data_IF_657343374595
#
_entry.id   IF_657343374595
#
_cell.length_a   1.000
_cell.length_b   1.000
_cell.length_c   1.000
_cell.angle_alpha   90.00
_cell.angle_beta   90.00
_cell.angle_gamma   90.00
#
_symmetry.space_group_name_H-M   'P 1'
#
loop_
_entity.id
_entity.type
_entity.pdbx_description
1 polymer ?
#
# COMPACT_ATOMS: atom_id res chain seq x y z
N UNK A 1 -23.84 6.27 6.57
CA UNK A 1 -24.13 4.66 6.70
C UNK A 1 -23.32 4.66 7.66
N UNK A 2 -23.20 4.02 8.71
CA UNK A 2 -22.71 3.82 9.83
C UNK A 2 -21.54 2.88 9.68
N UNK A 3 -20.63 2.98 9.55
CA UNK A 3 -19.22 1.73 9.66
C UNK A 3 -19.37 1.81 11.31
N UNK A 4 -18.42 0.89 11.29
CA UNK A 4 -18.41 0.59 12.72
C UNK A 4 -16.85 -0.32 12.67
N UNK A 5 -16.00 -0.12 13.45
CA UNK A 5 -14.59 -0.57 13.97
C UNK A 5 -14.37 -0.77 15.25
N UNK A 6 -13.19 -1.06 15.44
CA UNK A 6 -12.28 -1.00 16.80
C UNK A 6 -10.85 -0.04 16.42
N UNK A 7 -10.26 0.40 17.58
CA UNK A 7 -9.18 0.95 17.11
C UNK A 7 -8.38 0.29 18.49
N UNK A 8 -6.78 1.11 18.46
CA UNK A 8 -6.02 0.51 19.44
C UNK A 8 -5.27 1.97 20.15
N UNK A 9 -5.44 2.44 21.29
CA UNK A 9 -4.81 3.33 22.03
C UNK A 9 -3.28 3.17 22.19
N UNK A 10 -2.27 4.23 21.71
CA UNK A 10 -1.12 4.01 21.26
C UNK A 10 -0.38 4.76 22.08
N UNK A 11 -0.90 5.97 22.19
CA UNK A 11 -0.20 6.86 23.06
C UNK A 11 -1.01 7.63 24.20
N UNK A 12 -1.99 7.52 25.31
CA UNK A 12 -2.76 7.73 26.31
C UNK A 12 -2.50 9.33 26.76
N UNK A 13 -1.25 9.82 26.64
CA UNK A 13 -0.93 11.22 27.11
C UNK A 13 -1.52 11.90 26.21
N UNK A 14 -1.59 11.45 25.16
CA UNK A 14 -1.61 13.10 23.47
C UNK A 14 -2.55 12.46 23.45
N UNK A 15 -3.71 10.91 23.49
CA UNK A 15 -4.93 10.69 22.96
C UNK A 15 -4.52 10.18 21.58
N UNK A 16 -3.68 9.61 21.21
CA UNK A 16 -3.68 8.82 19.79
C UNK A 16 -4.06 7.37 19.59
N UNK A 17 -4.91 6.78 18.73
CA UNK A 17 -5.50 6.22 18.10
C UNK A 17 -5.42 5.48 16.89
N UNK A 18 -4.77 4.05 17.04
CA UNK A 18 -4.71 3.56 16.00
C UNK A 18 -5.78 2.88 15.44
N UNK A 19 -6.21 2.80 14.40
CA UNK A 19 -7.19 2.46 13.30
C UNK A 19 -6.98 1.60 11.66
N UNK A 20 -7.79 1.08 11.02
CA UNK A 20 -7.84 1.28 9.78
C UNK A 20 -8.42 1.94 9.12
N UNK A 21 -7.71 2.24 8.03
CA UNK A 21 -8.21 3.27 6.65
C UNK A 21 -9.36 3.34 6.35
N UNK A 22 -9.74 2.09 6.13
CA UNK A 22 -11.26 1.34 5.51
C UNK A 22 -12.34 2.03 6.55
N UNK A 23 -11.72 1.46 7.86
CA UNK A 23 -12.83 1.69 8.89
C UNK A 23 -13.70 3.32 9.28
N UNK A 24 -12.08 4.32 8.76
CA UNK A 24 -12.63 5.44 8.48
C UNK A 24 -12.88 6.58 7.25
N UNK A 25 -13.00 5.06 6.38
CA UNK A 25 -12.76 5.65 4.91
C UNK A 25 -14.42 6.56 4.88
N UNK A 26 -14.51 8.07 4.09
CA UNK A 26 -15.53 8.77 3.71
C UNK A 26 -16.48 9.13 5.68
N UNK A 27 -15.75 8.86 6.47
CA UNK A 27 -16.30 8.94 7.73
C UNK A 27 -16.64 10.67 7.93
N UNK A 28 -17.78 11.46 7.91
CA UNK A 28 -17.87 12.53 8.49
C UNK A 28 -18.06 12.95 9.78
N UNK A 29 -18.23 12.25 10.91
CA UNK A 29 -17.65 12.40 12.01
C UNK A 29 -17.16 10.56 12.73
N UNK A 30 -16.47 10.87 13.70
CA UNK A 30 -15.91 9.20 14.40
C UNK A 30 -16.35 9.82 15.79
N UNK A 31 -16.37 8.71 16.03
CA UNK A 31 -17.00 9.01 17.64
C UNK A 31 -15.95 7.01 18.11
N UNK A 32 -15.61 7.48 19.74
CA UNK A 32 -14.54 6.42 19.82
C UNK A 32 -15.45 6.26 21.61
N UNK A 33 -16.18 4.59 21.23
CA UNK A 33 -16.33 4.21 22.64
C UNK A 33 -15.65 3.47 23.53
N UNK A 34 -15.02 3.79 24.26
CA UNK A 34 -14.05 3.23 25.17
C UNK A 34 -14.83 1.81 26.48
N UNK A 35 -13.77 1.65 26.75
CA UNK A 35 -14.50 0.34 27.45
C UNK A 35 -15.32 -0.08 28.82
N UNK A 36 -15.01 1.81 29.41
CA UNK A 36 -15.78 2.44 30.58
C UNK A 36 -16.94 2.45 30.22
N UNK A 37 -17.51 2.65 28.72
CA UNK A 37 -18.65 2.94 28.00
C UNK A 37 -18.54 4.25 27.68
N UNK A 38 -17.80 5.47 27.92
CA UNK A 38 -17.40 6.76 27.66
C UNK A 38 -17.21 7.01 26.01
N UNK A 39 -18.06 7.84 25.46
CA UNK A 39 -17.66 8.14 23.99
C UNK A 39 -17.26 9.55 23.91
N UNK A 40 -16.36 9.72 23.39
CA UNK A 40 -15.42 10.63 22.89
C UNK A 40 -15.41 10.97 21.45
N UNK A 41 -15.17 12.20 20.98
CA UNK A 41 -15.26 12.32 19.36
C UNK A 41 -13.68 12.27 19.14
N UNK A 42 -13.28 12.00 18.23
CA UNK A 42 -11.80 11.93 17.42
C UNK A 42 -12.21 12.70 16.37
N UNK A 43 -10.62 13.73 15.57
CA UNK A 43 -10.44 13.39 14.39
C UNK A 43 -9.47 12.45 13.32
N UNK A 44 -9.31 12.85 12.28
CA UNK A 44 -8.36 12.06 11.62
C UNK A 44 -6.79 13.08 11.93
N UNK A 45 -5.86 12.09 12.09
CA UNK A 45 -4.33 12.88 12.23
C UNK A 45 -3.99 12.44 10.49
N UNK A 46 -4.06 11.80 10.17
CA UNK A 46 -4.05 11.20 8.88
C UNK A 46 -3.98 9.54 8.77
N UNK A 47 -4.25 9.25 7.49
CA UNK A 47 -3.98 7.94 6.90
C UNK A 47 -3.84 7.46 5.62
N UNK A 48 -3.52 6.18 5.32
CA UNK A 48 -2.50 5.53 4.64
C UNK A 48 -3.45 4.29 4.16
N UNK A 49 -3.79 4.61 2.59
CA UNK A 49 -4.78 3.71 2.08
C UNK A 49 -4.17 2.55 2.01
N UNK A 50 -2.87 2.74 1.31
CA UNK A 50 -2.11 1.58 0.55
C UNK A 50 -1.63 0.96 1.92
N UNK A 51 -1.37 1.15 3.27
CA UNK A 51 -0.88 -0.25 4.20
C UNK A 51 -2.38 -0.23 5.28
N UNK A 52 -3.31 0.30 4.90
CA UNK A 52 -4.58 0.31 5.22
C UNK A 52 -4.64 0.51 7.10
N UNK A 53 -3.77 2.23 7.14
CA UNK A 53 -3.46 2.32 8.62
C UNK A 53 -3.97 3.67 8.86
N UNK A 54 -4.72 3.92 9.57
CA UNK A 54 -5.16 5.41 10.06
C UNK A 54 -4.75 6.11 11.52
N UNK A 55 -4.23 7.13 11.83
CA UNK A 55 -4.14 7.59 13.12
C UNK A 55 -5.38 8.71 13.57
N UNK A 56 -5.87 8.52 15.10
CA UNK A 56 -7.36 9.52 15.25
C UNK A 56 -6.72 10.06 16.64
N UNK A 57 -6.95 11.24 16.65
CA UNK A 57 -6.57 11.58 18.00
C UNK A 57 -7.60 12.08 18.73
N UNK A 58 -8.05 11.85 20.13
CA UNK A 58 -9.18 12.26 20.87
C UNK A 58 -9.04 13.90 20.78
N UNK A 59 -10.52 14.46 20.76
CA UNK A 59 -10.68 15.62 20.06
C UNK A 59 -10.65 16.76 21.89
N UNK A 60 -11.12 15.84 22.54
CA UNK A 60 -11.82 15.87 23.81
C UNK A 60 -10.42 16.16 25.19
N UNK A 61 -10.71 17.07 25.78
CA UNK A 61 -9.85 17.29 27.05
C UNK A 61 -9.62 16.19 28.27
N UNK A 62 -10.32 15.19 28.07
CA UNK A 62 -10.79 14.12 29.27
C UNK A 62 -10.11 12.98 28.66
N UNK A 63 -8.57 12.87 28.30
CA UNK A 63 -7.51 11.77 28.14
C UNK A 63 -7.68 10.86 29.77
N UNK A 64 -8.13 11.07 31.01
CA UNK A 64 -8.23 10.32 32.13
C UNK A 64 -9.00 9.15 31.53
N UNK A 65 -7.62 7.82 32.25
CA UNK A 65 -7.79 6.86 32.70
C UNK A 65 -7.77 6.50 31.26
N UNK A 66 -7.66 6.93 30.12
CA UNK A 66 -6.80 6.19 29.01
C UNK A 66 -6.01 5.23 29.01
N UNK A 67 -5.38 4.19 28.58
CA UNK A 67 -3.98 3.31 28.92
C UNK A 67 -3.81 2.87 27.79
N UNK A 68 -2.30 3.27 27.24
CA UNK A 68 -2.00 2.46 25.88
C UNK A 68 -1.26 1.13 26.33
N UNK A 69 -1.09 0.74 24.98
CA UNK A 69 -0.65 -0.77 24.50
C UNK A 69 0.99 -0.42 24.29
N UNK A 70 1.72 -1.26 24.75
CA UNK A 70 3.29 -1.45 24.53
C UNK A 70 2.91 -2.21 22.85
N UNK A 71 4.23 -1.57 22.05
CA UNK A 71 4.62 -2.26 21.31
C UNK A 71 5.05 -3.35 20.94
N UNK A 72 5.01 -4.46 20.50
CA UNK A 72 6.33 -5.53 20.42
C UNK A 72 6.74 -5.67 19.10
N UNK A 73 7.67 -6.32 19.13
CA UNK A 73 8.17 -6.37 17.63
C UNK A 73 8.06 -7.45 16.87
N UNK A 74 6.92 -6.99 15.50
CA UNK A 74 6.63 -7.82 14.64
C UNK A 74 6.96 -9.01 13.84
N UNK A 75 8.76 -8.43 13.58
CA UNK A 75 9.69 -9.01 12.79
C UNK A 75 10.34 -10.57 13.63
N UNK A 76 10.23 -10.31 14.97
CA UNK A 76 10.45 -11.31 15.94
C UNK A 76 9.14 -12.35 15.61
N UNK A 77 8.34 -12.31 15.65
CA UNK A 77 7.37 -13.14 15.87
C UNK A 77 7.29 -14.25 14.78
N UNK A 78 6.93 -15.31 15.22
CA UNK A 78 7.15 -16.85 14.02
C UNK A 78 5.90 -17.59 14.22
N UNK A 79 5.54 -18.29 13.26
CA UNK A 79 4.28 -19.02 13.15
C UNK A 79 4.25 -20.42 13.76
N UNK A 80 3.69 -20.37 14.47
CA UNK A 80 3.34 -21.25 15.43
C UNK A 80 3.26 -20.06 16.87
N UNK A 81 3.29 -19.24 16.82
CA UNK A 81 3.43 -18.38 18.43
C UNK A 81 1.56 -18.09 18.48
N UNK A 82 1.26 -17.76 20.03
CA UNK A 82 0.31 -17.56 20.58
C UNK A 82 0.07 -15.85 20.21
N UNK A 83 -1.30 -16.23 20.07
CA UNK A 83 -1.96 -14.97 20.08
C UNK A 83 -3.09 -14.42 20.01
N UNK A 84 -3.85 -13.15 20.36
CA UNK A 84 -4.69 -12.81 21.30
C UNK A 84 -5.35 -11.60 20.30
N UNK A 85 -6.50 -11.57 19.36
CA UNK A 85 -7.20 -10.68 18.82
C UNK A 85 -8.51 -9.74 19.72
N UNK A 86 -8.53 -9.03 19.77
CA UNK A 86 -9.15 -7.96 20.42
C UNK A 86 -9.94 -6.65 19.64
N UNK A 87 -11.28 -6.76 19.91
CA UNK A 87 -12.03 -6.03 18.92
C UNK A 87 -13.13 -5.89 19.86
N UNK A 88 -14.10 -5.10 18.69
CA UNK A 88 -15.48 -5.07 18.51
C UNK A 88 -16.41 -5.49 17.35
N UNK A 89 -16.62 -6.91 17.33
CA UNK A 89 -17.54 -7.88 16.44
C UNK A 89 -18.47 -7.15 16.86
N UNK A 90 -19.24 -6.64 15.42
CA UNK A 90 -20.85 -6.34 15.44
C UNK A 90 -21.61 -5.56 16.27
N UNK A 91 -20.73 -4.55 17.24
CA UNK A 91 -20.55 -3.76 17.97
C UNK A 91 -21.25 -4.69 19.59
N UNK A 92 -20.94 -5.68 19.90
CA UNK A 92 -21.50 -6.99 20.82
C UNK A 92 -21.25 -6.47 21.75
N UNK A 93 -19.93 -5.64 22.28
CA UNK A 93 -19.32 -5.45 23.05
C UNK A 93 -17.28 -5.99 22.69
N UNK A 94 -16.73 -5.40 23.74
CA UNK A 94 -15.32 -6.10 23.79
C UNK A 94 -15.61 -7.56 23.31
N UNK A 95 -14.58 -8.11 22.59
CA UNK A 95 -14.57 -9.04 22.17
C UNK A 95 -12.60 -10.02 22.08
N UNK A 96 -13.15 -10.99 22.62
CA UNK A 96 -11.53 -11.26 22.64
C UNK A 96 -11.33 -13.25 22.17
N UNK A 97 -10.54 -13.26 21.39
CA UNK A 97 -10.07 -14.61 20.44
C UNK A 97 -8.61 -15.10 20.09
N UNK A 98 -8.46 -15.89 20.57
CA UNK A 98 -7.09 -16.52 20.55
C UNK A 98 -7.19 -17.57 19.49
N UNK A 99 -6.09 -17.45 18.92
CA UNK A 99 -5.12 -18.52 18.16
C UNK A 99 -3.92 -18.23 18.06
N UNK A 100 -3.42 -18.65 17.09
CA UNK A 100 -2.17 -18.57 16.66
C UNK A 100 -1.26 -17.76 15.14
N UNK A 101 -0.08 -17.71 15.14
CA UNK A 101 0.68 -16.48 14.16
C UNK A 101 0.27 -18.09 13.22
N UNK A 102 -0.28 -18.18 12.19
CA UNK A 102 -0.41 -18.91 10.84
C UNK A 102 0.56 -19.13 9.97
N UNK A 103 0.87 -17.53 9.16
CA UNK A 103 1.87 -17.80 8.18
C UNK A 103 2.38 -15.89 8.52
N UNK A 104 3.74 -15.86 7.64
CA UNK A 104 3.85 -14.19 7.62
C UNK A 104 4.06 -13.80 6.58
N UNK A 105 4.10 -12.71 6.24
CA UNK A 105 4.90 -12.22 4.67
C UNK A 105 3.60 -12.47 3.64
N UNK A 106 2.38 -12.49 4.21
CA UNK A 106 1.15 -12.27 3.23
C UNK A 106 0.63 -11.54 2.40
N UNK A 107 0.75 -11.67 0.97
CA UNK A 107 0.37 -10.66 0.28
C UNK A 107 -0.22 -10.90 -1.00
N UNK A 108 -0.81 -10.24 -2.03
CA UNK A 108 -2.02 -10.16 -2.97
C UNK A 108 -3.28 -10.24 -2.50
N UNK A 109 -3.56 -9.75 -1.23
CA UNK A 109 -4.98 -9.34 -0.56
C UNK A 109 -5.70 -8.61 -1.15
N UNK A 110 -5.12 -6.82 -1.36
CA UNK A 110 -5.79 -5.95 -2.15
C UNK A 110 -4.35 -5.87 -3.63
N UNK A 111 -5.41 -5.45 -3.98
CA UNK A 111 -4.90 -5.28 -5.65
C UNK A 111 -3.09 -4.45 -5.44
N UNK A 112 -3.30 -3.74 -4.56
CA UNK A 112 -2.71 -2.03 -5.24
C UNK A 112 -1.50 -1.62 -3.46
N UNK A 113 -1.67 -2.25 -2.68
CA UNK A 113 -1.62 -2.28 -1.11
C UNK A 113 -0.16 -2.70 -0.28
N UNK A 114 1.11 -1.70 0.39
CA UNK A 114 1.91 -2.54 0.59
C UNK A 114 1.27 -3.74 1.44
N UNK A 115 1.65 -4.62 1.46
CA UNK A 115 1.04 -6.00 1.98
C UNK A 115 2.08 -6.41 2.64
N UNK A 116 2.25 -6.77 4.03
CA UNK A 116 2.72 -8.13 4.62
C UNK A 116 2.51 -8.82 5.81
N UNK A 117 1.02 -8.98 5.81
CA UNK A 117 -0.12 -9.00 6.90
C UNK A 117 0.64 -10.82 7.60
N UNK A 118 0.58 -10.90 8.86
CA UNK A 118 0.53 -11.95 10.01
C UNK A 118 -0.79 -12.43 9.38
N UNK A 119 0.00 -13.73 9.01
CA UNK A 119 -2.03 -14.36 8.97
C UNK A 119 -2.13 -15.41 10.50
N UNK A 120 -2.86 -15.38 10.64
CA UNK A 120 -3.79 -16.01 12.44
C UNK A 120 -4.66 -16.88 11.67
N UNK A 121 -5.42 -17.91 13.14
CA UNK A 121 -6.23 -18.60 12.95
C UNK A 121 -7.41 -17.87 13.88
N UNK A 122 -7.08 -17.26 14.96
CA UNK A 122 -7.85 -15.98 15.73
C UNK A 122 -8.78 -15.93 15.60
N UNK A 123 -10.02 -15.82 15.82
CA UNK A 123 -11.19 -15.17 15.10
C UNK A 123 -11.31 -14.11 14.39
N UNK A 124 -11.10 -13.26 13.40
CA UNK A 124 -11.30 -12.02 13.10
C UNK A 124 -12.74 -11.61 12.32
N UNK A 125 -13.81 -10.94 12.71
CA UNK A 125 -14.83 -10.63 11.98
C UNK A 125 -14.98 -9.21 12.05
N UNK A 126 -16.08 -8.85 10.74
CA UNK A 126 -16.32 -7.48 10.49
C UNK A 126 -16.21 -6.77 12.23
N UNK A 127 -16.01 -5.77 12.46
CA UNK A 127 -15.70 -5.08 13.73
C UNK A 127 -14.34 -5.32 14.36
N UNK A 128 -13.87 -6.62 14.07
CA UNK A 128 -12.46 -6.58 14.48
C UNK A 128 -11.54 -5.54 14.07
N UNK A 129 -11.56 -5.21 12.91
CA UNK A 129 -10.95 -4.27 11.96
C UNK A 129 -11.04 -2.80 12.45
N UNK A 130 -9.01 -2.91 12.75
CA UNK A 130 -8.82 -2.04 13.57
C UNK A 130 -8.12 -1.78 15.00
N UNK A 131 -8.41 -3.46 15.43
CA UNK A 131 -8.28 -3.60 16.66
C UNK A 131 -7.40 -4.60 17.08
N UNK A 132 -6.35 -4.52 18.23
CA UNK A 132 -5.24 -5.07 18.63
C UNK A 132 -5.29 -7.04 18.52
N UNK A 133 -3.72 -7.02 17.50
CA UNK A 133 -3.30 -8.27 18.05
C UNK A 133 -2.18 -8.76 18.51
N UNK A 134 -2.30 -9.39 19.99
CA UNK A 134 -1.65 -9.35 21.19
C UNK A 134 -0.74 -10.48 20.86
N UNK A 135 0.42 -10.22 21.33
CA UNK A 135 1.01 -11.34 22.12
C UNK A 135 0.58 -12.34 23.66
N UNK A 136 1.59 -13.03 24.12
CA UNK A 136 1.09 -13.17 25.51
C UNK A 136 2.00 -12.39 26.85
N UNK A 137 2.78 -11.37 26.01
CA UNK A 137 2.43 -10.46 27.19
C UNK A 137 2.30 -9.17 26.76
N UNK A 138 1.35 -9.61 26.01
CA UNK A 138 0.31 -8.34 26.27
C UNK A 138 0.80 -7.08 25.15
N UNK A 139 1.98 -7.34 24.22
CA UNK A 139 2.50 -6.02 23.56
C UNK A 139 1.68 -6.34 22.30
N UNK A 140 1.51 -5.19 21.96
CA UNK A 140 0.90 -4.87 20.04
C UNK A 140 1.60 -5.61 19.32
N UNK A 141 1.16 -7.09 18.90
CA UNK A 141 1.99 -7.14 17.23
C UNK A 141 1.93 -7.50 15.82
N UNK A 142 -0.09 -6.71 16.63
CA UNK A 142 -0.11 -6.50 14.62
C UNK A 142 -1.73 -5.58 14.82
N UNK A 143 -2.48 -4.96 14.25
CA UNK A 143 -3.70 -4.27 13.73
C UNK A 143 -4.45 -5.02 12.90
N UNK A 144 -5.56 -6.23 13.56
CA UNK A 144 -6.37 -6.61 12.51
C UNK A 144 -7.20 -5.66 11.60
N UNK A 145 -6.63 -5.90 10.36
CA UNK A 145 -7.40 -5.55 9.12
C UNK A 145 -8.61 -6.33 8.46
N UNK A 146 -8.41 -7.68 7.60
CA UNK A 146 -9.02 -8.38 6.55
C UNK A 146 -9.66 -10.54 7.30
N UNK A 147 -9.91 -10.20 6.59
CA UNK A 147 -10.52 -11.82 6.37
C UNK A 147 -10.61 -12.26 4.77
N UNK A 148 -10.60 -13.35 4.78
CA UNK A 148 -10.37 -14.47 3.57
C UNK A 148 -11.92 -14.82 3.59
N UNK A 149 -13.07 -14.35 2.83
CA UNK A 149 -14.18 -14.99 3.31
C UNK A 149 -14.92 -15.27 2.21
N UNK A 150 -15.55 -16.59 1.99
CA UNK A 150 -16.79 -16.52 1.06
C UNK A 150 -18.23 -16.22 1.12
N UNK A 151 -18.37 -16.17 2.28
CA UNK A 151 -19.88 -16.25 3.40
C UNK A 151 -19.52 -15.14 4.11
N UNK A 152 -18.51 -13.75 4.81
CA UNK A 152 -18.60 -12.51 4.98
C UNK A 152 -17.96 -13.10 7.03
N UNK A 153 -18.02 -13.99 6.84
CA UNK A 153 -17.68 -14.70 8.22
C UNK A 153 -16.14 -15.24 8.04
N UNK A 154 -15.63 -15.01 9.67
CA UNK A 154 -14.02 -16.13 9.87
C UNK A 154 -14.20 -17.48 9.32
N UNK A 155 -13.01 -18.07 8.86
CA UNK A 155 -12.95 -19.23 8.09
C UNK A 155 -11.74 -20.10 8.05
N UNK A 156 -11.34 -19.15 9.71
CA UNK A 156 -9.85 -19.95 10.16
C UNK A 156 -8.71 -19.06 9.72
N UNK A 157 -9.00 -18.27 8.87
CA UNK A 157 -8.27 -17.10 7.72
C UNK A 157 -8.25 -15.70 8.01
N UNK A 158 -7.55 -15.13 9.25
CA UNK A 158 -7.46 -13.65 9.72
C UNK A 158 -6.07 -13.09 9.35
N UNK A 159 -6.34 -11.51 8.90
CA UNK A 159 -5.04 -10.99 8.54
C UNK A 159 -4.57 -9.73 9.62
N UNK A 160 -3.98 -9.74 10.11
CA UNK A 160 -2.91 -8.76 10.81
C UNK A 160 -2.23 -7.59 10.20
N UNK A 161 -2.01 -6.78 10.03
CA UNK A 161 -0.84 -5.28 9.90
C UNK A 161 0.16 -5.59 10.51
N UNK A 162 1.11 -5.93 10.32
CA UNK A 162 2.52 -5.97 11.67
C UNK A 162 2.61 -4.85 12.16
N UNK A 163 3.01 -4.81 13.46
CA UNK A 163 3.08 -3.70 14.49
C UNK A 163 4.28 -3.07 13.95
N UNK A 164 5.64 -3.21 13.32
CA UNK A 164 6.92 -2.46 13.01
C UNK A 164 6.14 -1.51 11.83
N UNK A 165 5.42 -2.08 10.81
CA UNK A 165 4.70 -1.59 9.44
C UNK A 165 3.97 -0.27 10.21
N UNK A 166 3.15 -0.87 10.89
CA UNK A 166 1.49 0.24 11.55
C UNK A 166 2.81 1.50 12.35
N UNK A 167 3.82 1.22 13.44
CA UNK A 167 4.27 2.08 13.44
C UNK A 167 5.17 3.19 13.07
N UNK A 168 5.89 2.43 11.83
CA UNK A 168 6.76 2.91 10.62
C UNK A 168 5.40 4.21 10.21
N UNK A 169 4.15 3.63 9.59
CA UNK A 169 3.29 4.73 8.87
C UNK A 169 2.80 5.52 10.32
N UNK A 170 2.67 5.31 11.47
CA UNK A 170 1.59 6.16 12.17
C UNK A 170 2.87 7.49 12.38
N UNK A 171 4.21 6.74 12.90
CA UNK A 171 5.56 7.87 12.53
C UNK A 171 5.36 9.00 11.75
N UNK A 172 5.25 8.76 10.48
CA UNK A 172 4.97 9.67 9.20
C UNK A 172 3.95 10.25 9.05
N UNK A 173 2.69 9.71 9.50
CA UNK A 173 1.40 10.34 9.93
C UNK A 173 1.21 11.38 10.39
N UNK A 174 1.73 11.25 12.12
CA UNK A 174 2.07 12.28 12.74
C UNK A 174 3.09 13.10 12.96
N UNK A 175 3.83 12.87 12.06
CA UNK A 175 5.30 14.11 11.49
C UNK A 175 4.27 15.08 10.43
N UNK A 176 3.80 14.44 9.04
CA UNK A 176 3.43 15.10 7.92
C UNK A 176 2.50 15.19 7.74
N UNK A 177 1.11 14.16 8.62
CA UNK A 177 0.18 14.08 7.74
C UNK A 177 -0.01 13.03 7.08
N UNK A 178 0.69 12.69 6.43
CA UNK A 178 0.60 12.17 4.92
C UNK A 178 2.11 10.52 5.12
N UNK A 179 2.11 9.72 4.19
CA UNK A 179 2.94 8.91 4.21
C UNK A 179 3.79 9.57 2.51
N UNK A 180 5.18 9.49 3.01
CA UNK A 180 5.82 10.09 2.40
C UNK A 180 7.03 8.67 2.12
N UNK A 181 6.28 8.01 0.59
CA UNK A 181 7.50 6.65 0.32
C UNK A 181 8.30 7.38 -0.11
N UNK A 182 9.75 6.29 -0.05
CA UNK A 182 10.79 6.23 -1.26
C UNK A 182 10.22 5.13 -2.33
N UNK A 183 10.66 5.84 -3.39
CA UNK A 183 10.61 5.22 -4.77
C UNK A 183 12.17 4.90 -5.62
N UNK A 184 12.21 3.55 -5.81
CA UNK A 184 13.29 2.96 -6.46
C UNK A 184 13.26 3.54 -7.85
N UNK A 185 12.14 3.34 -8.43
CA UNK A 185 12.10 3.49 -9.74
C UNK A 185 12.48 2.62 -10.60
N UNK A 186 11.88 0.99 -10.42
CA UNK A 186 12.07 0.04 -11.47
C UNK A 186 11.05 -0.42 -11.38
N UNK A 187 10.79 -1.02 -12.45
CA UNK A 187 9.08 -1.88 -12.63
C UNK A 187 10.27 -3.11 -12.47
N UNK A 188 9.18 -4.63 -11.74
CA UNK A 188 9.65 -5.80 -11.26
C UNK A 188 8.64 -6.87 -11.15
N UNK A 189 8.82 -7.73 -11.58
CA UNK A 189 8.29 -9.07 -11.18
C UNK A 189 9.06 -10.13 -10.16
N UNK A 190 8.23 -10.74 -9.93
CA UNK A 190 8.60 -12.13 -8.93
C UNK A 190 9.38 -12.95 -10.06
N UNK A 191 10.86 -13.29 -9.10
CA UNK A 191 11.48 -14.26 -9.85
C UNK A 191 10.14 -16.00 -9.65
N UNK A 192 10.17 -16.28 -11.21
CA UNK A 192 9.51 -17.52 -11.41
C UNK A 192 10.21 -18.59 -12.04
N UNK A 193 9.82 -19.76 -12.10
CA UNK A 193 10.80 -20.93 -12.81
C UNK A 193 10.61 -20.48 -14.35
N UNK A 194 9.86 -20.14 -15.09
CA UNK A 194 9.74 -19.72 -16.27
C UNK A 194 10.87 -18.17 -16.53
N UNK A 195 10.97 -17.29 -15.79
CA UNK A 195 11.78 -16.34 -16.06
C UNK A 195 13.15 -16.64 -15.83
N UNK A 196 13.26 -16.91 -14.51
CA UNK A 196 14.36 -17.55 -14.06
C UNK A 196 15.35 -18.67 -15.04
N UNK A 197 14.69 -19.68 -15.98
CA UNK A 197 15.25 -20.27 -16.80
C UNK A 197 15.42 -19.74 -18.29
N UNK A 198 14.99 -18.70 -19.10
CA UNK A 198 15.26 -17.94 -19.68
C UNK A 198 16.45 -17.06 -19.00
N UNK A 199 16.57 -16.52 -17.85
CA UNK A 199 18.47 -15.83 -17.70
C UNK A 199 19.13 -17.16 -17.49
N UNK A 200 18.98 -18.06 -17.26
CA UNK A 200 19.70 -19.15 -17.27
C UNK A 200 20.53 -19.42 -15.83
N UNK A 201 19.50 -19.00 -14.66
CA UNK A 201 18.87 -19.31 -13.73
C UNK A 201 18.43 -20.43 -12.64
N UNK A 202 19.09 -20.96 -12.20
CA UNK A 202 18.45 -22.33 -10.64
C UNK A 202 18.77 -21.42 -9.19
N UNK A 203 17.33 -21.95 -8.57
CA UNK A 203 16.80 -21.83 -7.56
C UNK A 203 17.10 -20.53 -7.17
N UNK A 204 17.07 -19.09 -7.99
CA UNK A 204 17.08 -17.91 -7.26
C UNK A 204 15.41 -17.56 -7.25
N UNK A 205 15.67 -16.86 -6.17
CA UNK A 205 14.40 -15.93 -5.42
C UNK A 205 14.44 -14.50 -5.69
N UNK A 206 13.96 -13.30 -5.22
CA UNK A 206 13.99 -12.40 -6.02
C UNK A 206 13.17 -11.41 -6.66
N UNK A 207 13.41 -10.10 -6.65
CA UNK A 207 12.75 -9.56 -7.32
C UNK A 207 13.40 -8.94 -9.26
N UNK A 208 12.76 -9.26 -10.16
CA UNK A 208 13.68 -9.57 -11.07
C UNK A 208 12.89 -7.77 -11.68
N UNK A 209 14.49 -7.31 -12.34
CA UNK A 209 14.06 -6.22 -12.99
C UNK A 209 13.97 -6.02 -14.41
N UNK A 210 12.49 -5.83 -14.71
CA UNK A 210 11.69 -5.52 -15.77
C UNK A 210 12.39 -4.40 -16.82
N UNK A 211 12.38 -2.85 -16.08
CA UNK A 211 12.71 -1.84 -16.45
C UNK A 211 13.22 -0.96 -15.45
N UNK A 212 14.27 0.23 -15.94
CA UNK A 212 14.25 1.24 -14.98
C UNK A 212 14.14 2.33 -15.46
N UNK A 213 13.69 2.90 -14.63
CA UNK A 213 12.93 4.78 -15.23
C UNK A 213 14.43 5.29 -15.50
N UNK A 214 13.95 6.33 -16.40
CA UNK A 214 14.86 7.46 -16.83
C UNK A 214 15.02 8.36 -15.54
N UNK A 215 16.30 8.45 -15.04
CA UNK A 215 16.78 9.68 -14.25
C UNK A 215 16.02 9.04 -12.81
N UNK A 216 15.59 7.89 -12.61
CA UNK A 216 15.42 7.34 -11.17
C UNK A 216 16.72 7.31 -10.27
N UNK A 217 16.46 6.68 -9.42
CA UNK A 217 17.40 6.24 -8.06
C UNK A 217 17.92 5.17 -8.58
N UNK A 218 17.19 4.18 -8.93
CA UNK A 218 18.08 2.67 -9.47
C UNK A 218 18.73 3.01 -10.78
N UNK A 219 18.67 3.91 -11.50
CA UNK A 219 19.33 4.54 -12.74
C UNK A 219 20.60 4.88 -12.31
N UNK A 220 20.53 5.80 -11.52
CA UNK A 220 21.87 6.52 -10.86
C UNK A 220 22.48 5.75 -10.03
N UNK A 221 21.79 4.92 -9.25
CA UNK A 221 22.68 3.52 -9.06
C UNK A 221 23.46 2.52 -9.41
N UNK A 222 23.12 2.78 -10.97
CA UNK A 222 23.05 1.83 -11.72
C UNK A 222 22.89 -0.09 -11.69
N UNK A 223 21.64 0.28 -11.37
CA UNK A 223 20.56 -0.84 -11.59
C UNK A 223 20.29 -1.27 -13.13
N UNK A 224 20.22 -2.27 -13.46
CA UNK A 224 19.73 -2.70 -14.68
C UNK A 224 18.87 -3.37 -15.24
N UNK A 225 18.04 -3.61 -16.58
CA UNK A 225 17.14 -4.45 -16.52
C UNK A 225 18.20 -6.12 -16.37
N UNK A 226 16.74 -6.83 -15.76
CA UNK A 226 17.21 -8.00 -16.08
C UNK A 226 18.13 -8.88 -14.83
N UNK A 227 18.47 -7.80 -13.65
CA UNK A 227 19.26 -7.59 -12.48
C UNK A 227 17.72 -8.38 -11.50
N UNK A 228 18.22 -9.07 -10.65
CA UNK A 228 17.55 -9.65 -9.79
C UNK A 228 17.66 -9.23 -8.17
N UNK A 229 17.19 -8.52 -7.64
CA UNK A 229 16.79 -7.63 -6.41
C UNK A 229 16.92 -8.50 -5.22
N UNK A 230 17.91 -9.14 -4.84
CA UNK A 230 17.88 -9.97 -3.57
C UNK A 230 18.04 -10.04 -2.18
N UNK A 231 18.14 -8.55 -1.95
CA UNK A 231 18.22 -7.79 -0.48
C UNK A 231 18.28 -6.26 -0.59
N UNK A 232 17.96 -5.89 0.54
CA UNK A 232 17.73 -4.68 0.39
C UNK A 232 18.11 -4.12 1.78
N UNK A 233 19.28 -3.44 1.93
CA UNK A 233 19.87 -3.35 3.52
C UNK A 233 20.17 -4.68 3.97
N UNK A 234 20.65 -5.67 3.38
CA UNK A 234 20.92 -6.66 3.98
C UNK A 234 19.74 -7.70 4.33
N UNK A 235 18.73 -7.02 4.88
CA UNK A 235 17.75 -8.30 4.23
C UNK A 235 16.71 -8.87 3.20
N UNK A 236 16.33 -9.95 3.53
CA UNK A 236 16.44 -10.51 2.24
C UNK A 236 15.07 -10.38 1.60
N UNK A 237 15.35 -10.31 0.18
CA UNK A 237 13.80 -9.90 -0.83
C UNK A 237 13.54 -11.39 -1.71
N UNK A 238 12.24 -11.99 -1.11
CA UNK A 238 12.10 -13.22 -2.06
C UNK A 238 10.89 -13.34 -3.19
N UNK A 239 10.54 -11.92 -3.38
CA UNK A 239 9.37 -11.61 -4.38
C UNK A 239 9.47 -10.00 -4.35
N UNK A 240 8.98 -9.85 -5.80
CA UNK A 240 8.48 -8.05 -6.02
C UNK A 240 7.72 -7.27 -4.71
N UNK A 241 6.86 -8.15 -4.59
CA UNK A 241 6.19 -7.47 -3.14
C UNK A 241 6.61 -7.07 -2.11
N UNK A 242 7.71 -7.93 -1.80
CA UNK A 242 8.88 -7.41 -0.71
C UNK A 242 10.00 -7.05 -0.57
N UNK A 243 10.64 -6.44 -1.97
CA UNK A 243 11.02 -5.58 -2.54
C UNK A 243 10.32 -3.86 -2.45
N UNK A 244 8.58 -3.73 -3.00
CA UNK A 244 7.78 -2.96 -2.74
C UNK A 244 8.04 -2.70 -1.78
N UNK A 245 7.39 -3.62 -0.88
CA UNK A 245 7.16 -3.27 1.18
C UNK A 245 8.39 -2.84 1.65
N UNK A 246 9.62 -3.22 1.33
CA UNK A 246 10.62 -3.42 2.28
C UNK A 246 11.50 -1.24 1.43
N UNK A 247 11.10 -1.09 0.22
CA UNK A 247 11.26 0.48 -0.10
C UNK A 247 10.26 1.57 -0.11
N UNK A 248 8.95 0.58 -0.12
CA UNK A 248 8.04 1.66 -0.28
C UNK A 248 7.33 2.23 1.23
N UNK A 249 8.14 1.65 2.47
CA UNK A 249 7.81 1.93 3.90
C UNK A 249 9.15 2.69 4.11
N UNK A 250 10.75 2.59 3.75
CA UNK A 250 11.18 3.71 3.90
C UNK A 250 11.09 5.26 3.24
N UNK A 251 11.81 6.23 3.62
CA UNK A 251 11.42 7.53 3.28
C UNK A 251 11.76 8.25 2.05
N UNK A 252 11.22 8.91 1.14
CA UNK A 252 12.51 9.65 0.47
C UNK A 252 13.14 10.36 0.82
N UNK A 253 14.89 10.15 -0.03
CA UNK A 253 16.06 10.77 0.63
C UNK A 253 17.06 9.63 1.20
N UNK A 254 16.24 8.55 2.01
CA UNK A 254 16.65 7.63 2.54
C UNK A 254 17.97 6.82 1.30
N UNK A 255 18.79 6.47 1.84
CA UNK A 255 19.99 5.98 1.44
C UNK A 255 19.75 4.26 1.84
N UNK A 256 19.57 3.25 0.50
CA UNK A 256 19.81 2.26 0.85
C UNK A 256 20.77 1.09 0.16
N UNK A 257 20.58 0.35 0.39
CA UNK A 257 21.79 -0.88 -0.25
C UNK A 257 21.20 -1.56 -0.64
N UNK A 258 21.28 -2.15 -2.55
CA UNK A 258 20.59 -2.84 -2.82
C UNK A 258 21.38 -4.28 -2.92
N UNK A 259 21.39 -5.53 -2.81
CA UNK A 259 21.91 -7.05 -3.13
C UNK A 259 21.44 -7.19 -4.63
N UNK A 260 21.95 -7.76 -5.67
CA UNK A 260 21.64 -7.96 -6.59
C UNK A 260 22.03 -8.83 -7.64
N UNK A 261 21.73 -9.76 -7.93
CA UNK A 261 22.43 -11.22 -8.78
C UNK A 261 22.03 -10.14 -10.89
N UNK A 262 23.27 -10.21 -11.26
CA UNK A 262 23.18 -9.91 -12.19
C UNK A 262 24.50 -10.12 -13.28
N UNK A 263 24.00 -11.13 -14.06
CA UNK A 263 25.03 -12.59 -15.17
C UNK A 263 25.45 -13.81 -14.28
N UNK A 264 24.44 -13.87 -12.92
CA UNK A 264 24.97 -14.94 -11.75
C UNK A 264 26.10 -14.63 -10.98
N UNK A 265 26.91 -13.22 -11.27
CA UNK A 265 27.25 -12.31 -9.88
C UNK A 265 26.95 -11.80 -8.83
N UNK A 266 26.32 -11.35 -7.86
CA UNK A 266 26.40 -10.58 -6.52
C UNK A 266 26.83 -9.24 -6.86
N UNK A 267 26.45 -8.74 -7.08
CA UNK A 267 26.49 -7.16 -6.61
C UNK A 267 25.94 -6.31 -5.60
N UNK A 268 26.70 -4.98 -5.26
CA UNK A 268 25.61 -4.24 -4.14
C UNK A 268 26.00 -2.77 -4.79
N UNK A 269 24.99 -2.09 -4.74
CA UNK A 269 24.24 -0.38 -5.41
C UNK A 269 24.21 0.29 -3.87
N UNK A 270 24.52 1.43 -4.11
CA UNK A 270 24.09 2.15 -2.91
C UNK A 270 22.96 3.26 -3.73
N UNK A 271 21.74 3.39 -3.52
CA UNK A 271 21.06 4.23 -4.10
C UNK A 271 20.00 5.07 -2.97
N UNK A 272 20.06 6.25 -3.29
CA UNK A 272 19.11 7.31 -2.71
C UNK A 272 17.57 7.41 -3.13
N UNK A 273 16.69 6.82 -2.40
CA UNK A 273 15.51 6.89 -2.84
C UNK A 273 14.52 8.21 -3.69
N UNK A 274 13.98 8.63 -4.18
CA UNK A 274 13.73 9.62 -4.94
C UNK A 274 12.11 9.36 -4.14
N UNK A 275 11.68 10.89 -4.35
CA UNK A 275 10.06 10.70 -3.43
C UNK A 275 8.91 10.44 -4.29
N UNK A 276 8.17 9.66 -4.31
CA UNK A 276 6.85 9.17 -4.74
C UNK A 276 6.20 10.60 -4.91
N UNK A 277 6.31 10.95 -5.79
CA UNK A 277 5.37 12.59 -6.16
C UNK A 277 3.89 11.74 -6.12
N UNK A 278 3.08 12.52 -4.89
CA UNK A 278 1.25 11.84 -4.81
C UNK A 278 0.74 12.65 -5.70
N UNK A 279 1.28 13.13 -6.92
CA UNK A 279 0.82 14.06 -8.18
C UNK A 279 -0.71 13.55 -8.61
N UNK A 280 -1.96 14.42 -8.03
CA UNK A 280 -2.75 13.89 -8.64
C UNK A 280 -3.25 15.21 -9.23
N UNK A 281 -3.70 14.55 -10.73
CA UNK A 281 -4.66 15.36 -11.36
C UNK A 281 -5.92 15.39 -11.28
N UNK A 282 -6.43 16.32 -10.88
CA UNK A 282 -8.32 16.11 -10.31
C UNK A 282 -9.08 16.62 -11.56
N UNK A 283 -8.52 17.75 -12.64
CA UNK A 283 -9.45 17.84 -13.92
C UNK A 283 -8.03 17.44 -15.08
N UNK A 284 -8.32 16.45 -15.58
CA UNK A 284 -7.26 15.93 -16.88
C UNK A 284 -7.92 16.47 -18.06
N UNK A 285 -8.86 17.51 -18.31
CA UNK A 285 -9.21 18.10 -19.03
C UNK A 285 -8.36 19.67 -19.59
N UNK A 286 -7.96 19.75 -18.37
CA UNK A 286 -6.64 20.63 -18.29
C UNK A 286 -5.27 20.48 -19.50
N UNK A 287 -4.90 19.43 -19.46
CA UNK A 287 -3.93 18.59 -19.83
C UNK A 287 -4.17 18.56 -21.61
N UNK A 288 -5.60 17.86 -21.47
CA UNK A 288 -5.53 17.51 -23.38
C UNK A 288 -7.53 17.58 -23.06
N UNK A 289 -8.30 18.16 -23.94
CA UNK A 289 -9.79 17.94 -23.86
C UNK A 289 -10.51 16.37 -23.99
N UNK A 290 -9.63 15.36 -24.74
CA UNK A 290 -10.08 14.40 -24.92
C UNK A 290 -9.69 13.47 -23.42
N UNK A 291 -9.10 14.00 -22.34
CA UNK A 291 -8.89 13.30 -21.57
C UNK A 291 -9.88 13.83 -19.96
N UNK A 292 -10.85 14.63 -20.61
CA UNK A 292 -11.85 15.47 -19.36
C UNK A 292 -13.11 14.35 -18.73
N UNK A 293 -12.66 14.68 -17.78
CA UNK A 293 -13.66 13.68 -16.89
C UNK A 293 -12.74 12.95 -16.45
N UNK A 294 -11.53 12.48 -16.40
CA UNK A 294 -10.55 11.54 -15.89
C UNK A 294 -10.01 12.67 -14.58
N UNK A 295 -9.80 11.43 -13.51
CA UNK A 295 -9.08 12.03 -12.43
C UNK A 295 -7.80 11.05 -12.70
N UNK A 296 -6.80 11.58 -12.21
CA UNK A 296 -5.37 10.68 -12.29
C UNK A 296 -4.53 10.65 -11.18
N UNK A 297 -4.06 9.77 -10.35
CA UNK A 297 -3.10 9.89 -9.69
C UNK A 297 -1.89 9.06 -9.80
N UNK A 298 -1.08 9.62 -9.21
CA UNK A 298 0.70 8.24 -9.42
C UNK A 298 0.02 7.24 -8.80
N UNK A 299 0.64 5.96 -9.25
CA UNK A 299 0.90 4.56 -9.29
C UNK A 299 1.50 4.41 -8.04
N UNK A 300 0.82 3.40 -6.51
CA UNK A 300 1.99 3.66 -5.49
C UNK A 300 2.95 2.85 -5.78
N UNK A 301 3.30 2.16 -6.89
CA UNK A 301 4.15 1.47 -7.06
C UNK A 301 5.54 2.35 -7.90
N UNK A 302 4.94 3.70 -8.50
CA UNK A 302 5.98 4.50 -9.31
C UNK A 302 5.35 3.63 -10.97
N UNK A 303 4.60 2.56 -10.75
CA UNK A 303 4.24 1.80 -12.26
C UNK A 303 3.63 2.53 -13.27
N UNK A 304 3.59 3.77 -13.13
CA UNK A 304 1.98 4.69 -13.91
C UNK A 304 1.45 5.67 -13.20
N UNK A 305 0.50 5.91 -13.89
CA UNK A 305 -0.58 6.61 -13.78
C UNK A 305 -1.94 5.59 -13.28
N UNK A 306 -2.71 5.62 -12.21
CA UNK A 306 -3.72 5.40 -12.12
C UNK A 306 -4.97 5.97 -12.78
N UNK A 307 -6.12 5.64 -12.97
CA UNK A 307 -7.08 6.67 -13.00
C UNK A 307 -8.01 6.53 -11.97
N UNK A 308 -8.31 7.20 -10.83
CA UNK A 308 -8.55 7.12 -9.47
C UNK A 308 -10.15 7.36 -10.02
N UNK A 309 -10.80 7.84 -10.82
CA UNK A 309 -11.78 8.35 -11.30
C UNK A 309 -12.24 8.55 -12.91
N UNK A 310 -13.31 8.25 -13.35
CA UNK A 310 -14.02 8.57 -14.93
C UNK A 310 -15.51 9.11 -14.65
N UNK A 311 -15.67 10.28 -15.00
CA UNK A 311 -17.27 10.41 -15.12
C UNK A 311 -17.72 10.05 -15.90
N UNK A 312 -19.17 9.26 -16.16
CA UNK A 312 -19.83 8.48 -17.05
C UNK A 312 -19.92 9.91 -18.47
N UNK A 313 -19.85 8.77 -19.92
CA UNK A 313 -19.97 9.79 -20.60
C UNK A 313 -19.15 11.00 -21.13
N UNK A 314 -18.17 10.90 -20.19
CA UNK A 314 -17.26 11.96 -20.31
C UNK A 314 -16.56 11.58 -21.64
N UNK A 315 -15.33 13.04 -22.42
CA UNK A 315 -14.49 12.01 -23.16
C UNK A 315 -13.74 11.24 -22.95
N UNK A 316 -13.68 11.01 -21.38
CA UNK A 316 -12.04 10.46 -21.27
C UNK A 316 -12.74 8.89 -21.22
N UNK A 317 -13.90 9.13 -20.65
CA UNK A 317 -14.97 7.23 -20.74
C UNK A 317 -14.92 7.27 -22.44
N UNK A 318 -14.56 7.86 -23.28
CA UNK A 318 -15.06 7.75 -24.76
C UNK A 318 -14.41 7.49 -25.37
N UNK A 319 -12.87 6.58 -25.67
CA UNK A 319 -11.90 6.60 -26.73
C UNK A 319 -12.32 6.18 -28.43
N UNK A 320 -11.78 6.50 -29.38
CA UNK A 320 -12.22 6.02 -30.72
C UNK A 320 -12.14 4.43 -30.82
N UNK A 321 -13.16 4.25 -30.58
CA UNK A 321 -13.23 2.22 -31.02
C UNK A 321 -13.13 1.63 -29.95
N UNK A 322 -12.76 1.53 -29.00
CA UNK A 322 -12.09 0.51 -28.16
C UNK A 322 -12.84 0.88 -26.55
N UNK A 323 -13.44 1.96 -26.52
CA UNK A 323 -13.82 2.13 -24.92
C UNK A 323 -13.30 3.15 -24.43
N UNK A 324 -13.15 3.88 -23.45
CA UNK A 324 -12.39 5.01 -22.93
C UNK A 324 -11.59 4.29 -21.72
N UNK A 325 -11.25 5.11 -20.75
CA UNK A 325 -10.44 5.32 -19.30
C UNK A 325 -12.03 4.40 -18.51
N UNK A 326 -11.30 3.78 -17.56
CA UNK A 326 -12.25 3.40 -16.43
C UNK A 326 -11.47 3.24 -15.03
N UNK A 327 -12.37 3.92 -14.18
CA UNK A 327 -11.40 3.59 -13.00
C UNK A 327 -10.51 2.31 -12.71
N UNK A 328 -9.70 2.71 -12.14
CA UNK A 328 -8.25 1.24 -12.05
C UNK A 328 -7.89 1.33 -13.06
N UNK A 329 -7.99 1.60 -14.08
CA UNK A 329 -6.89 1.56 -15.17
C UNK A 329 -5.66 1.88 -14.73
N UNK A 330 -4.46 1.21 -15.17
CA UNK A 330 -2.89 1.61 -14.77
C UNK A 330 -2.53 2.36 -15.96
N UNK A 331 -2.45 3.69 -16.35
CA UNK A 331 -1.31 4.38 -17.55
C UNK A 331 0.19 3.85 -17.42
N UNK A 332 0.09 2.88 -18.16
CA UNK A 332 2.01 2.64 -18.13
C UNK A 332 3.03 3.38 -19.20
N UNK A 333 2.36 3.95 -20.61
CA UNK A 333 2.64 4.84 -21.80
C UNK A 333 1.92 5.62 -22.61
N UNK A 334 2.55 6.66 -22.70
CA UNK A 334 1.63 7.60 -23.82
C UNK A 334 2.64 7.60 -25.04
N UNK A 335 1.89 7.04 -26.19
CA UNK A 335 2.45 7.69 -27.50
C UNK A 335 4.08 6.58 -27.55
N UNK A 336 3.92 5.53 -26.64
CA UNK A 336 5.29 4.44 -26.45
C UNK A 336 6.10 4.73 -25.48
N UNK A 337 6.14 6.06 -25.04
CA UNK A 337 7.21 6.79 -24.19
C UNK A 337 6.46 6.46 -22.31
N UNK A 338 7.29 4.95 -22.16
CA UNK A 338 6.94 4.77 -20.35
C UNK A 338 6.27 6.32 -19.30
N UNK A 339 5.98 6.08 -18.85
CA UNK A 339 5.22 7.16 -17.53
C UNK A 339 5.44 5.98 -16.19
N UNK A 340 6.02 7.09 -15.46
CA UNK A 340 5.94 6.71 -13.91
C UNK A 340 5.18 7.59 -13.05
N UNK A 341 4.72 8.53 -13.68
CA UNK A 341 3.66 9.20 -13.03
C UNK A 341 3.14 10.07 -13.20
N UNK A 342 2.31 11.19 -12.88
CA UNK A 342 1.63 11.84 -13.03
C UNK A 342 1.97 13.53 -14.29
N UNK A 343 3.33 13.94 -13.84
CA UNK A 343 4.08 14.73 -14.16
C UNK A 343 4.65 14.17 -15.44
N UNK A 344 4.55 12.70 -15.64
CA UNK A 344 5.52 12.20 -16.85
C UNK A 344 3.86 12.47 -17.61
N UNK A 345 3.27 11.90 -17.40
CA UNK A 345 1.54 12.16 -17.84
C UNK A 345 1.66 13.54 -18.73
N UNK A 346 1.56 14.05 -17.87
CA UNK A 346 1.38 15.45 -18.38
C UNK A 346 2.19 15.88 -19.41
N UNK A 347 3.67 16.03 -18.90
CA UNK A 347 4.79 16.19 -19.75
C UNK A 347 4.11 15.59 -21.41
N UNK A 348 3.99 13.99 -21.12
CA UNK A 348 4.13 13.61 -22.91
C UNK A 348 2.83 13.76 -23.41
N UNK A 349 2.16 14.03 -23.03
CA UNK A 349 0.77 14.56 -23.72
C UNK A 349 0.35 15.88 -23.63
N UNK A 350 1.20 16.79 -22.85
CA UNK A 350 1.35 17.69 -23.61
C UNK A 350 2.56 18.06 -25.04
N UNK A 351 3.34 17.45 -25.12
CA UNK A 351 4.04 17.37 -26.22
C UNK A 351 3.00 16.65 -27.17
N UNK A 352 2.15 16.17 -27.21
CA UNK A 352 1.90 15.30 -28.09
C UNK A 352 1.00 16.31 -29.01
N UNK A 353 0.86 17.48 -28.59
CA UNK A 353 -0.23 18.43 -29.04
C UNK A 353 -1.51 17.97 -30.06
N UNK A 354 -1.46 18.46 -31.23
CA UNK A 354 -3.21 18.19 -31.94
C UNK A 354 -3.05 16.73 -32.82
N UNK A 355 -2.17 15.77 -32.16
CA UNK A 355 -2.02 14.44 -33.13
C UNK A 355 -2.83 13.50 -31.97
N UNK A 356 -3.06 12.56 -32.78
CA UNK A 356 -3.54 11.24 -32.30
C UNK A 356 -2.78 10.68 -30.39
N UNK A 357 -3.37 11.01 -29.55
CA UNK A 357 -2.32 10.47 -28.32
C UNK A 357 -2.67 8.63 -28.49
N UNK A 358 -2.44 7.93 -27.95
CA UNK A 358 -2.00 6.39 -27.46
C UNK A 358 -1.66 6.25 -26.26
N UNK A 359 -2.90 5.67 -25.59
CA UNK A 359 -2.46 5.25 -24.25
C UNK A 359 -2.66 3.90 -24.21
N UNK A 360 -1.48 2.78 -23.28
CA UNK A 360 -1.14 2.17 -22.94
C UNK A 360 -1.45 1.72 -21.63
N UNK A 361 -2.89 0.78 -21.47
CA UNK A 361 -2.90 0.83 -20.23
C UNK A 361 -3.32 -0.80 -19.81
N UNK A 362 -3.13 -0.88 -18.48
CA UNK A 362 -3.27 -2.30 -18.10
C UNK A 362 -4.61 -2.05 -17.20
N UNK A 363 -5.77 -2.87 -17.50
CA UNK A 363 -6.72 -3.29 -17.17
C UNK A 363 -7.30 -4.84 -16.92
N UNK A 364 -7.91 -4.97 -15.53
CA UNK A 364 -7.82 -6.67 -15.03
C UNK A 364 -6.62 -7.58 -15.73
N UNK A 365 -5.15 -6.47 -15.41
CA UNK A 365 -4.31 -7.75 -15.82
C UNK A 365 -4.11 -7.71 -17.35
N UNK A 366 -4.88 -7.26 -17.98
CA UNK A 366 -4.64 -7.02 -19.73
C UNK A 366 -4.10 -5.72 -20.18
N UNK A 367 -3.43 -5.98 -20.97
CA UNK A 367 -2.92 -4.53 -21.77
C UNK A 367 -3.73 -4.39 -22.66
N UNK A 368 -3.96 -3.51 -22.92
CA UNK A 368 -5.10 -2.61 -23.80
C UNK A 368 -4.17 -1.25 -24.55
N UNK A 369 -4.83 -1.01 -25.40
CA UNK A 369 -4.12 0.27 -26.19
C UNK A 369 -5.56 1.48 -26.61
N UNK A 370 -5.74 2.65 -26.10
CA UNK A 370 -6.48 3.76 -26.01
C UNK A 370 -6.37 4.40 -26.77
N UNK A 371 -7.43 5.06 -27.87
CA UNK A 371 -7.07 5.95 -29.05
C UNK A 371 -7.52 7.38 -28.33
N UNK A 372 -7.08 8.12 -28.50
CA UNK A 372 -7.71 9.58 -28.35
C UNK A 372 -7.26 10.37 -29.26
N UNK A 373 -8.57 10.88 -30.14
CA UNK A 373 -8.15 11.30 -31.52
C UNK A 373 -8.29 12.87 -31.09
N UNK A 374 -8.58 13.85 -29.97
CA UNK A 374 -9.36 15.19 -29.43
C UNK A 374 -9.51 14.85 -28.34
#
# INVERSE_FOLDING_TARGET
MRSAGSGVIIDADNGYILTNHHVIANAEEIVVTLVDERTINATVVGSDEGTDVAVLKVVDEDLNNLTDITFGDSDATRVGDFVIAIGNPFGLSHTVTSGIVSALGRSGISRDGYEDFIQTDASINPGNSGGALVNLNGELVGINSAIISSNGGNVGIGFAIPSNMARSIMRQLLEYGEVRRGLLGVIIDTVNPDNADTLGLKNVTGALVQSVNPGSAAERAGIEINDIITAVNGDKVDSAAELRNSIGLMRSGDAVTITALREGKVQTFKATLDEMSSGRIANAGEIRPGLRGATFADADDGAGVIVSDVTSDSPAAQADGSGGLREGDLITHVNREAISGVEDLRREVGDAGSRPMYLEIRRNGRRLLLKFSR
#
